data_IF_895849284251
#
_entry.id   IF_895849284251
#
_cell.length_a   1.000
_cell.length_b   1.000
_cell.length_c   1.000
_cell.angle_alpha   90.00
_cell.angle_beta   90.00
_cell.angle_gamma   90.00
#
_symmetry.space_group_name_H-M   'P 1'
#
loop_
_entity.id
_entity.type
_entity.pdbx_description
1 polymer ?
#
# COMPACT_ATOMS: atom_id res chain seq x y z
N UNK A 1 6.10 33.73 -20.59
CA UNK A 1 7.08 33.52 -19.14
C UNK A 1 5.33 32.81 -18.38
N UNK A 2 4.88 31.63 -18.93
CA UNK A 2 3.36 30.98 -18.33
C UNK A 2 3.67 30.61 -16.95
N UNK A 3 3.06 31.22 -16.33
CA UNK A 3 3.07 31.32 -14.43
C UNK A 3 2.65 30.03 -14.97
N UNK A 4 3.12 29.06 -14.40
CA UNK A 4 2.40 27.58 -13.48
C UNK A 4 1.73 27.65 -12.54
N UNK A 5 0.76 28.57 -12.71
CA UNK A 5 -0.32 28.60 -11.64
C UNK A 5 -0.50 26.63 -10.91
N UNK A 6 -0.07 26.43 -10.02
CA UNK A 6 0.61 25.23 -9.45
C UNK A 6 -1.23 24.65 -9.41
N UNK A 7 -1.21 23.32 -10.44
CA UNK A 7 -2.47 23.21 -10.38
C UNK A 7 -2.30 22.07 -9.17
N UNK A 8 -3.41 22.07 -8.02
CA UNK A 8 -3.63 21.68 -6.83
C UNK A 8 -3.65 20.29 -7.24
N UNK A 9 -2.52 19.51 -6.66
CA UNK A 9 -2.39 18.61 -6.47
C UNK A 9 -3.24 17.17 -5.49
N UNK A 10 -3.80 16.12 -6.18
CA UNK A 10 -5.05 15.10 -5.52
C UNK A 10 -4.59 14.14 -5.62
N UNK A 11 -4.86 13.38 -4.16
CA UNK A 11 -4.27 12.05 -3.93
C UNK A 11 -2.88 11.89 -3.29
N UNK A 12 -2.14 13.32 -2.99
CA UNK A 12 -0.88 13.38 -2.13
C UNK A 12 -1.28 12.22 -0.45
N UNK A 13 -2.11 12.04 0.01
CA UNK A 13 -1.98 11.40 1.10
C UNK A 13 -2.06 10.36 0.68
N UNK A 14 -2.93 9.51 0.04
CA UNK A 14 -3.22 7.72 -0.59
C UNK A 14 -1.51 7.07 -0.99
N UNK A 15 -0.64 8.58 -2.18
CA UNK A 15 0.60 8.36 -2.74
C UNK A 15 1.69 8.24 -1.18
N UNK A 16 1.35 8.89 -0.48
CA UNK A 16 2.83 8.96 0.95
C UNK A 16 2.01 8.03 1.63
N UNK A 17 1.13 7.71 1.97
CA UNK A 17 0.81 6.51 2.94
C UNK A 17 1.08 5.28 2.04
N UNK A 18 1.24 4.87 1.04
CA UNK A 18 1.88 3.54 0.51
C UNK A 18 3.48 3.44 0.83
N UNK A 19 4.00 4.64 0.64
CA UNK A 19 5.39 4.49 1.46
C UNK A 19 5.68 4.22 2.66
N UNK A 20 4.73 4.68 3.35
CA UNK A 20 4.97 5.33 4.92
C UNK A 20 4.04 3.52 5.70
N UNK A 21 3.18 3.24 4.59
CA UNK A 21 3.07 1.38 5.14
C UNK A 21 3.58 0.34 4.63
N UNK A 22 4.78 0.60 3.08
CA UNK A 22 5.75 -0.19 2.97
C UNK A 22 7.07 0.26 4.10
N UNK A 23 7.34 1.27 4.87
CA UNK A 23 8.48 1.26 5.64
C UNK A 23 7.95 0.23 6.81
N UNK A 24 6.49 0.22 6.97
CA UNK A 24 6.12 -0.50 8.81
C UNK A 24 6.05 -2.12 8.25
N UNK A 25 5.46 -2.15 7.19
CA UNK A 25 5.52 -3.21 6.56
C UNK A 25 7.34 -4.51 6.66
N UNK A 26 8.03 -3.30 6.14
CA UNK A 26 9.00 -3.75 5.81
C UNK A 26 10.08 -4.00 7.32
N UNK A 27 9.57 -2.76 8.34
CA UNK A 27 9.97 -3.17 9.64
C UNK A 27 9.85 -4.61 10.47
N UNK A 28 8.10 -4.48 9.96
CA UNK A 28 7.14 -5.41 10.80
C UNK A 28 8.15 -7.26 10.22
N UNK A 29 8.44 -7.00 8.76
CA UNK A 29 9.09 -8.45 8.74
C UNK A 29 10.43 -8.43 8.68
N UNK A 30 11.15 -7.68 8.81
CA UNK A 30 12.44 -7.81 9.77
C UNK A 30 12.31 -7.92 11.20
N UNK A 31 11.43 -7.82 11.67
CA UNK A 31 11.10 -8.01 13.39
C UNK A 31 10.96 -9.40 13.32
N UNK A 32 9.67 -9.57 12.44
CA UNK A 32 9.40 -11.43 12.30
C UNK A 32 10.52 -12.65 12.47
N UNK A 33 11.25 -11.82 11.12
CA UNK A 33 13.04 -12.69 11.15
C UNK A 33 13.43 -13.01 12.04
N UNK A 34 13.98 -11.64 12.53
CA UNK A 34 15.43 -11.64 13.92
C UNK A 34 14.56 -12.00 15.13
N UNK A 35 13.22 -12.32 15.08
CA UNK A 35 12.81 -12.71 16.35
C UNK A 35 12.96 -13.97 16.25
N UNK A 36 14.09 -14.59 17.52
CA UNK A 36 13.64 -15.88 18.09
C UNK A 36 12.58 -16.38 18.44
N UNK A 37 12.03 -17.50 17.63
CA UNK A 37 10.92 -18.16 18.50
C UNK A 37 11.46 -19.32 18.87
N UNK A 38 11.53 -19.83 20.11
CA UNK A 38 11.65 -20.72 20.82
C UNK A 38 10.77 -21.65 21.23
N UNK A 39 11.44 -23.22 21.15
CA UNK A 39 10.45 -24.28 21.27
C UNK A 39 9.74 -24.98 20.04
N UNK A 40 9.33 -26.19 20.17
CA UNK A 40 9.16 -26.55 18.92
C UNK A 40 7.66 -26.25 17.51
N UNK A 41 7.71 -25.22 18.25
CA UNK A 41 6.35 -24.20 17.45
C UNK A 41 6.95 -23.23 16.85
N UNK A 42 8.37 -22.99 16.42
CA UNK A 42 8.65 -21.14 16.20
C UNK A 42 8.71 -21.30 14.64
N UNK A 43 8.73 -22.03 14.07
CA UNK A 43 8.86 -21.64 12.70
C UNK A 43 7.12 -21.65 12.10
N UNK A 44 6.00 -21.95 13.04
CA UNK A 44 4.51 -22.18 13.20
C UNK A 44 4.21 -20.69 13.20
N UNK A 45 4.29 -20.35 14.55
CA UNK A 45 4.91 -19.02 15.06
C UNK A 45 5.20 -18.11 14.08
N UNK A 46 5.91 -18.41 13.80
CA UNK A 46 7.08 -16.99 12.42
C UNK A 46 5.46 -16.77 11.65
N UNK A 47 5.65 -18.25 10.80
CA UNK A 47 4.81 -18.17 9.86
C UNK A 47 3.24 -17.35 9.42
N UNK A 48 2.76 -17.89 11.07
CA UNK A 48 1.10 -17.20 10.87
C UNK A 48 1.78 -15.64 11.71
N UNK A 49 2.43 -15.28 11.75
CA UNK A 49 2.70 -13.49 12.09
C UNK A 49 3.09 -12.78 11.02
N UNK A 50 4.03 -13.52 9.57
CA UNK A 50 4.06 -13.12 8.64
C UNK A 50 2.51 -13.10 7.55
N UNK A 51 1.95 -14.07 7.91
CA UNK A 51 0.91 -14.12 6.96
C UNK A 51 -0.32 -13.03 7.54
N UNK A 52 -0.53 -12.84 8.59
CA UNK A 52 -1.20 -11.74 9.67
C UNK A 52 -0.72 -10.55 8.89
N UNK A 53 0.60 -10.21 8.81
CA UNK A 53 0.96 -9.19 8.50
C UNK A 53 0.95 -8.79 6.92
N UNK A 54 1.29 -9.70 6.47
CA UNK A 54 0.98 -9.01 4.67
C UNK A 54 -0.76 -9.18 4.56
N UNK A 55 -1.69 -10.05 5.40
CA UNK A 55 -3.24 -9.93 5.72
C UNK A 55 -3.64 -8.26 5.51
N UNK A 56 -2.87 -8.07 7.42
CA UNK A 56 -3.17 -6.58 7.35
C UNK A 56 -2.90 -5.59 6.45
N UNK A 57 -2.06 -5.91 5.68
CA UNK A 57 -0.94 -4.51 5.04
C UNK A 57 -2.04 -5.19 3.21
N UNK A 58 -2.91 -5.81 3.26
CA UNK A 58 -3.08 -6.26 1.73
C UNK A 58 -4.88 -5.04 2.39
N UNK A 59 -5.48 -5.53 3.36
CA UNK A 59 -6.48 -4.84 3.77
C UNK A 59 -6.18 -3.30 3.53
N UNK A 60 -5.24 -2.81 3.80
CA UNK A 60 -4.64 -1.45 4.36
C UNK A 60 -4.21 -0.83 2.93
N UNK A 61 -4.11 -1.69 1.74
CA UNK A 61 -3.31 -1.12 0.33
C UNK A 61 -5.04 -1.20 -0.52
N UNK A 62 -5.70 -2.21 -0.14
CA UNK A 62 -7.15 -2.10 -0.42
C UNK A 62 -7.98 -0.75 -0.21
N UNK A 63 -7.83 -0.68 1.25
CA UNK A 63 -8.92 0.74 1.79
C UNK A 63 -7.89 1.60 1.20
N UNK A 64 -6.80 2.12 0.51
CA UNK A 64 -6.04 3.39 0.04
C UNK A 64 -6.50 3.02 -1.49
N UNK A 65 -6.11 1.69 -1.76
CA UNK A 65 -6.60 1.84 -3.31
C UNK A 65 -8.13 2.61 -3.93
N UNK A 66 -9.11 1.70 -3.00
CA UNK A 66 -10.66 1.97 -3.29
C UNK A 66 -10.75 3.88 -3.03
N UNK A 67 -10.32 4.50 -1.90
CA UNK A 67 -9.93 5.78 -1.69
C UNK A 67 -9.44 6.45 -2.91
N UNK A 68 -8.26 6.04 -3.86
CA UNK A 68 -7.99 6.95 -4.68
C UNK A 68 -8.32 6.58 -5.68
N UNK A 69 -8.91 5.22 -5.89
CA UNK A 69 -10.25 5.27 -7.15
C UNK A 69 -11.12 6.19 -7.32
N UNK A 70 -11.83 6.23 -5.57
CA UNK A 70 -12.99 7.29 -5.87
C UNK A 70 -12.62 8.70 -5.98
N UNK A 71 -10.81 9.26 -5.03
CA UNK A 71 -10.85 10.68 -5.49
C UNK A 71 -10.86 10.42 -7.21
N UNK A 72 -9.89 9.34 -7.89
CA UNK A 72 -9.83 9.48 -9.48
C UNK A 72 -11.18 9.78 -10.31
N UNK A 73 -12.17 9.25 -9.91
CA UNK A 73 -13.79 9.12 -10.42
C UNK A 73 -14.02 10.74 -10.51
N UNK A 74 -13.82 11.34 -9.35
CA UNK A 74 -14.49 12.70 -8.95
C UNK A 74 -13.69 13.44 -9.86
N UNK A 75 -12.28 13.36 -10.03
CA UNK A 75 -11.51 14.63 -10.37
C UNK A 75 -10.83 14.36 -11.51
N UNK A 76 -11.03 13.17 -12.48
CA UNK A 76 -10.09 13.04 -13.24
C UNK A 76 -10.51 14.04 -14.78
N UNK A 77 -11.78 13.77 -14.30
CA UNK A 77 -12.18 15.52 -15.60
C UNK A 77 -12.40 16.91 -15.01
N UNK A 78 -11.29 17.56 -14.20
CA UNK A 78 -11.09 18.71 -13.70
C UNK A 78 -9.50 19.00 -14.05
N UNK A 79 -9.84 20.22 -15.40
CA UNK A 79 -8.11 20.09 -16.47
C UNK A 79 -7.15 21.29 -15.05
N UNK A 80 -7.92 21.81 -14.03
CA UNK A 80 -6.95 22.72 -13.37
C UNK A 80 -6.60 21.76 -11.68
N UNK A 81 -7.14 20.38 -11.69
CA UNK A 81 -6.15 19.46 -11.01
C UNK A 81 -5.26 18.36 -11.45
N UNK A 82 -4.19 18.36 -10.30
CA UNK A 82 -3.02 17.13 -10.75
C UNK A 82 -3.73 15.98 -10.20
N UNK A 83 -4.03 15.16 -10.89
CA UNK A 83 -4.32 13.89 -10.59
C UNK A 83 -3.49 13.00 -10.70
N UNK A 84 -2.42 13.12 -10.93
CA UNK A 84 -1.27 11.91 -11.14
C UNK A 84 -1.06 11.68 -10.23
N UNK A 85 -0.19 11.94 -8.97
CA UNK A 85 -1.16 11.40 -7.57
C UNK A 85 -1.78 10.07 -7.41
N UNK A 86 -2.85 10.71 -7.42
CA UNK A 86 -4.05 9.19 -7.42
C UNK A 86 -3.90 8.32 -8.36
N UNK A 87 -3.04 8.57 -9.36
CA UNK A 87 -3.43 7.59 -10.53
C UNK A 87 -1.99 6.52 -9.86
N UNK A 88 -1.01 7.01 -9.45
CA UNK A 88 0.25 6.48 -9.01
C UNK A 88 -0.22 5.77 -7.71
N UNK A 89 -0.89 6.34 -6.90
CA UNK A 89 -1.46 5.64 -5.65
C UNK A 89 -2.57 4.23 -6.21
N UNK A 90 -3.52 4.86 -7.38
CA UNK A 90 -4.32 3.14 -7.62
C UNK A 90 -3.23 2.86 -8.39
N UNK A 91 -2.36 2.59 -8.84
CA UNK A 91 -1.31 2.04 -9.30
C UNK A 91 -0.66 0.88 -8.02
N UNK A 92 0.21 1.48 -7.25
CA UNK A 92 0.87 1.05 -6.23
C UNK A 92 0.10 0.09 -5.46
N UNK A 93 -1.06 0.83 -4.68
CA UNK A 93 -1.43 -0.10 -3.58
C UNK A 93 -2.45 -1.27 -4.37
N UNK A 94 -3.09 -1.40 -5.62
CA UNK A 94 -3.40 -2.26 -6.34
C UNK A 94 -2.65 -3.18 -6.93
N UNK A 95 -1.49 -3.06 -7.09
CA UNK A 95 -0.40 -3.96 -7.42
C UNK A 95 0.17 -4.47 -6.38
N UNK A 96 -0.06 -3.65 -5.16
CA UNK A 96 0.53 -4.42 -3.43
C UNK A 96 -0.65 -5.47 -3.52
N UNK A 97 -1.50 -5.46 -3.45
CA UNK A 97 -2.73 -6.42 -3.14
C UNK A 97 -2.75 -7.47 -3.96
N UNK A 98 -2.18 -7.70 -5.33
CA UNK A 98 -2.92 -8.28 -6.35
C UNK A 98 -1.56 -9.41 -6.21
N UNK A 99 -0.09 -8.36 -5.60
CA UNK A 99 0.99 -9.45 -5.64
C UNK A 99 1.02 -10.27 -4.31
N UNK A 100 -0.03 -9.72 -3.09
CA UNK A 100 0.07 -10.29 -1.70
C UNK A 100 -1.21 -11.61 -2.05
N UNK A 101 -2.02 -11.15 -2.44
CA UNK A 101 -3.16 -12.36 -3.16
C UNK A 101 -2.23 -13.59 -3.90
N UNK A 102 -1.35 -13.41 -4.85
CA UNK A 102 -0.84 -14.01 -5.89
C UNK A 102 0.29 -14.49 -4.71
N UNK A 103 1.12 -14.08 -4.09
CA UNK A 103 1.53 -15.25 -2.70
C UNK A 103 0.72 -16.08 -1.77
N UNK A 104 -0.37 -15.51 -0.94
CA UNK A 104 -1.41 -16.71 -0.72
C UNK A 104 -1.85 -17.66 -1.75
N UNK A 105 -1.80 -17.00 -2.75
CA UNK A 105 -2.41 -18.73 -4.01
C UNK A 105 -1.17 -19.35 -4.17
N UNK A 106 -0.04 -19.47 -3.73
CA UNK A 106 0.99 -19.92 -4.45
C UNK A 106 2.18 -20.85 -2.95
N UNK A 107 1.32 -20.25 -2.03
CA UNK A 107 1.78 -20.72 -0.77
C UNK A 107 0.99 -21.98 -0.16
#
# INVERSE_FOLDING_TARGET
>A
MEEQVGKKAIGKVPYIAFFVGMLIMSILLIYSYTTIYTGGWGDLSRNIMVGLSLLVFAVYCLFFFICSLYLWVIYHKQPNLDVSPTHWAMALHGLAVVLILLFFASS
#
